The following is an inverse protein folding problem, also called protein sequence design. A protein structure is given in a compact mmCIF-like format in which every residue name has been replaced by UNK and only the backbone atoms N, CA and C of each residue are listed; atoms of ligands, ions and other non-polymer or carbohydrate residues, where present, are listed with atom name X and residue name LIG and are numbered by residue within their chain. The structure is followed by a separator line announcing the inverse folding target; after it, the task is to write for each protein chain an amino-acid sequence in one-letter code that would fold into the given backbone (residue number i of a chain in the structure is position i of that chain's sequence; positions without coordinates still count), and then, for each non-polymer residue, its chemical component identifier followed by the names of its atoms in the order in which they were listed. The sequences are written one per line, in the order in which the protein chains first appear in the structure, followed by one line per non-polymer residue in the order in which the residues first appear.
data_IF_497778247172
#
_entry.id   IF_497778247172
#
_cell.length_a   1.000
_cell.length_b   1.000
_cell.length_c   1.000
_cell.angle_alpha   90.00
_cell.angle_beta   90.00
_cell.angle_gamma   90.00
#
_symmetry.space_group_name_H-M   'P 1'
#
loop_
_entity.id
_entity.type
_entity.pdbx_description
1 polymer ?
#
# COMPACT_ATOMS: atom_id res chain seq x y z
N UNK A 1 -33.37 10.71 19.96
CA UNK A 1 -32.42 11.70 18.85
C UNK A 1 -31.43 12.36 18.76
N UNK A 2 -30.99 13.28 20.25
CA UNK A 2 -29.64 13.81 20.16
C UNK A 2 -28.26 13.22 19.85
N UNK A 3 -28.51 11.85 20.08
CA UNK A 3 -27.28 10.71 19.66
C UNK A 3 -27.58 10.58 18.20
N UNK A 4 -28.54 10.31 17.43
CA UNK A 4 -28.78 10.12 16.07
C UNK A 4 -28.28 11.05 15.29
N UNK A 5 -28.48 12.45 15.45
CA UNK A 5 -27.93 13.93 14.97
C UNK A 5 -26.69 14.25 15.32
N UNK A 6 -26.32 13.50 16.20
CA UNK A 6 -24.46 13.70 16.36
C UNK A 6 -23.93 12.37 15.22
N UNK A 7 -24.66 11.63 15.34
CA UNK A 7 -23.88 10.65 14.36
C UNK A 7 -24.19 10.88 12.85
N UNK A 8 -25.44 11.34 12.75
CA UNK A 8 -25.60 11.58 11.49
C UNK A 8 -24.49 12.61 10.57
N UNK A 9 -24.70 13.94 11.88
CA UNK A 9 -23.71 15.10 11.63
C UNK A 9 -22.22 14.61 11.36
N UNK A 10 -21.81 13.38 12.12
CA UNK A 10 -20.25 12.99 12.02
C UNK A 10 -20.13 12.38 10.52
N UNK A 11 -21.30 11.30 9.76
CA UNK A 11 -21.21 10.81 9.02
C UNK A 11 -21.37 11.38 7.73
N UNK A 12 -21.91 12.69 7.62
CA UNK A 12 -21.86 13.47 6.80
C UNK A 12 -20.75 14.37 6.38
N UNK A 13 -20.18 14.72 7.57
CA UNK A 13 -18.62 15.23 7.80
C UNK A 13 -17.62 14.32 7.17
N UNK A 14 -17.65 13.14 7.46
CA UNK A 14 -16.69 11.99 6.83
C UNK A 14 -17.04 11.85 5.75
N UNK A 15 -18.39 11.90 5.23
CA UNK A 15 -18.15 11.81 3.62
C UNK A 15 -17.92 12.85 2.86
N UNK A 16 -18.53 14.39 3.45
CA UNK A 16 -17.52 15.18 2.91
C UNK A 16 -16.20 15.69 2.74
N UNK A 17 -15.55 15.12 3.78
CA UNK A 17 -13.56 14.87 3.85
C UNK A 17 -14.06 14.05 2.55
N UNK A 18 -14.25 12.78 2.62
CA UNK A 18 -14.14 11.69 1.12
C UNK A 18 -14.01 12.26 0.25
N UNK A 19 -15.52 13.75 -0.63
CA UNK A 19 -15.46 13.11 -1.52
C UNK A 19 -15.02 14.50 -2.06
N UNK A 20 -13.92 15.66 -1.21
CA UNK A 20 -13.15 16.56 -1.69
C UNK A 20 -12.08 16.24 -1.45
N UNK A 21 -11.59 14.92 -0.90
CA UNK A 21 -10.13 14.10 -1.28
C UNK A 21 -10.32 13.96 -2.55
N UNK A 22 -10.93 12.85 -3.06
CA UNK A 22 -11.58 12.03 -4.10
C UNK A 22 -11.58 13.51 -5.41
N UNK A 23 -11.72 14.51 -4.95
CA UNK A 23 -11.79 15.94 -6.22
C UNK A 23 -10.60 16.40 -6.11
N UNK A 24 -9.43 16.31 -5.26
CA UNK A 24 -8.77 17.23 -4.86
C UNK A 24 -7.34 16.17 -5.04
N UNK A 25 -7.25 15.04 -5.24
CA UNK A 25 -5.99 14.26 -4.82
C UNK A 25 -6.31 13.12 -6.39
N UNK A 26 -5.10 13.37 -7.15
CA UNK A 26 -5.00 13.11 -8.23
C UNK A 26 -4.23 11.06 -8.45
N UNK A 27 -5.13 10.20 -8.13
CA UNK A 27 -3.81 9.13 -8.59
C UNK A 27 -2.76 9.22 -9.75
N UNK A 28 -1.83 8.28 -9.75
CA UNK A 28 -1.29 7.91 -11.16
C UNK A 28 -2.18 6.78 -12.04
N UNK A 29 -2.47 7.00 -13.01
CA UNK A 29 -3.55 5.44 -13.42
C UNK A 29 -2.70 4.55 -13.92
N UNK A 30 -2.82 3.07 -12.63
CA UNK A 30 -2.37 1.73 -12.90
C UNK A 30 -3.05 0.42 -13.02
N UNK A 31 -2.87 0.68 -14.84
CA UNK A 31 -3.98 -0.33 -15.29
C UNK A 31 -3.65 -1.40 -15.87
N UNK A 32 -2.21 -1.52 -16.44
CA UNK A 32 -1.34 -2.31 -16.92
C UNK A 32 -1.47 -4.09 -15.75
N UNK A 33 -1.88 -5.04 -16.30
CA UNK A 33 -1.81 -6.25 -15.56
C UNK A 33 -0.97 -7.49 -16.09
N UNK A 34 0.11 -7.28 -16.54
CA UNK A 34 0.97 -7.93 -17.28
C UNK A 34 1.96 -8.74 -16.68
N UNK A 35 2.59 -8.25 -15.57
CA UNK A 35 3.57 -8.96 -14.03
C UNK A 35 2.36 -9.37 -13.23
N UNK A 36 0.78 -9.41 -13.07
CA UNK A 36 -0.10 -10.07 -12.40
C UNK A 36 -0.54 -11.12 -12.83
N UNK A 37 -0.72 -11.16 -14.36
CA UNK A 37 -1.15 -12.25 -15.05
C UNK A 37 -0.11 -13.63 -15.25
N UNK A 38 1.17 -12.76 -15.48
CA UNK A 38 2.45 -13.86 -15.31
C UNK A 38 2.58 -14.46 -14.01
N UNK A 39 2.65 -13.75 -12.86
CA UNK A 39 3.00 -14.23 -11.79
C UNK A 39 1.93 -15.49 -11.34
N UNK A 40 0.98 -14.94 -11.70
CA UNK A 40 -0.69 -16.38 -11.33
C UNK A 40 -0.50 -17.11 -12.46
N UNK A 41 -0.11 -16.81 -13.51
CA UNK A 41 0.00 -18.35 -14.69
C UNK A 41 1.04 -19.05 -14.16
N UNK A 42 1.76 -18.45 -13.38
CA UNK A 42 3.48 -19.30 -13.85
C UNK A 42 4.27 -19.49 -12.46
N UNK A 43 4.15 -18.59 -11.51
CA UNK A 43 4.83 -18.23 -10.59
C UNK A 43 4.10 -18.73 -8.61
N UNK A 44 2.84 -18.41 -8.86
CA UNK A 44 1.97 -18.83 -7.62
C UNK A 44 1.85 -20.08 -7.52
N UNK A 45 1.99 -20.96 -6.30
CA UNK A 45 2.03 -22.38 -6.19
C UNK A 45 0.43 -22.86 -5.32
N UNK A 46 -0.15 -21.77 -5.13
CA UNK A 46 -0.97 -21.95 -4.62
C UNK A 46 -2.73 -20.97 -5.48
N UNK A 47 -3.77 -21.26 -5.43
CA UNK A 47 -4.83 -20.95 -5.88
C UNK A 47 -5.19 -19.58 -4.82
N UNK A 48 -5.96 -18.47 -5.09
CA UNK A 48 -5.83 -17.16 -4.10
C UNK A 48 -7.41 -17.66 -3.73
N UNK A 49 -8.28 -17.23 -2.56
CA UNK A 49 -9.43 -17.50 -2.25
C UNK A 49 -10.28 -16.83 -2.97
N UNK A 50 -11.55 -16.82 -2.50
CA UNK A 50 -12.71 -15.75 -3.73
C UNK A 50 -12.28 -14.42 -2.74
N UNK A 51 -12.32 -14.30 -1.55
CA UNK A 51 -11.90 -13.06 -0.55
C UNK A 51 -10.93 -12.14 -1.08
N UNK A 52 -9.73 -13.31 -1.22
CA UNK A 52 -8.77 -12.86 -1.71
C UNK A 52 -8.75 -11.88 -3.23
N UNK A 53 -9.21 -12.65 -4.16
CA UNK A 53 -9.51 -11.94 -5.82
C UNK A 53 -10.72 -11.14 -5.44
N UNK A 54 -11.30 -10.91 -4.91
CA UNK A 54 -12.48 -10.18 -4.51
C UNK A 54 -11.58 -8.36 -4.35
N UNK A 55 -10.67 -8.47 -3.16
CA UNK A 55 -9.99 -7.56 -2.46
C UNK A 55 -9.17 -7.13 -3.80
N UNK A 56 -8.41 -8.21 -4.46
CA UNK A 56 -7.70 -7.42 -5.28
C UNK A 56 -8.24 -6.61 -6.38
N UNK A 57 -9.30 -6.99 -6.84
CA UNK A 57 -10.23 -6.67 -7.71
C UNK A 57 -10.40 -5.17 -7.41
N UNK A 58 -10.91 -5.16 -6.06
CA UNK A 58 -11.50 -3.42 -5.73
C UNK A 58 -10.37 -2.94 -5.57
N UNK A 59 -8.83 -3.22 -5.04
CA UNK A 59 -8.00 -2.16 -5.34
C UNK A 59 -7.63 -1.78 -7.10
N UNK A 60 -7.43 -2.80 -7.78
CA UNK A 60 -7.43 -2.49 -8.86
C UNK A 60 -8.46 -1.34 -9.60
N UNK A 61 -10.08 -1.77 -9.47
CA UNK A 61 -10.47 -0.71 -9.77
C UNK A 61 -9.95 0.59 -9.09
N UNK A 62 -9.99 1.00 -8.01
CA UNK A 62 -9.50 2.17 -7.52
C UNK A 62 -7.96 2.86 -7.95
N UNK A 63 -7.41 1.99 -8.35
CA UNK A 63 -6.27 2.32 -9.41
C UNK A 63 -6.12 2.75 -10.32
N UNK A 64 -7.34 1.61 -11.01
CA UNK A 64 -7.10 2.44 -12.64
C UNK A 64 -8.25 3.47 -12.62
N UNK A 65 -8.71 4.57 -11.46
CA UNK A 65 -9.78 5.09 -11.54
C UNK A 65 -9.46 7.04 -11.57
N UNK A 66 -7.83 6.91 -11.92
CA UNK A 66 -7.46 8.40 -11.73
C UNK A 66 -7.30 9.12 -10.43
N UNK A 67 -8.39 8.55 -9.53
CA UNK A 67 -8.40 8.66 -8.22
C UNK A 67 -7.14 8.36 -6.88
N UNK A 68 -6.95 9.02 -6.29
CA UNK A 68 -5.84 8.29 -5.38
C UNK A 68 -7.12 7.27 -4.30
N UNK A 69 -6.36 5.81 -4.58
CA UNK A 69 -7.03 4.56 -4.08
C UNK A 69 -6.10 5.41 -2.63
N UNK A 70 -7.12 5.30 -1.85
CA UNK A 70 -6.66 4.79 -0.12
C UNK A 70 -7.93 3.98 0.83
N UNK A 71 -7.42 2.63 0.77
CA UNK A 71 -7.69 1.50 0.89
C UNK A 71 -7.08 0.64 2.18
N UNK A 72 -8.28 0.27 3.49
CA UNK A 72 -8.03 -0.55 4.68
C UNK A 72 -7.97 -2.14 3.89
N UNK A 73 -7.30 -3.09 3.96
CA UNK A 73 -7.41 -4.65 3.58
C UNK A 73 -7.38 -5.07 5.39
N UNK A 74 -8.26 -5.79 5.65
CA UNK A 74 -8.35 -5.98 6.84
C UNK A 74 -9.15 -8.14 6.92
N UNK A 75 -8.13 -8.55 7.64
CA UNK A 75 -7.83 -9.93 7.69
C UNK A 75 -6.85 -10.51 8.77
N UNK A 76 -7.20 -11.84 9.11
CA UNK A 76 -6.46 -12.73 10.44
C UNK A 76 -5.17 -13.01 9.71
N UNK A 77 -4.25 -12.73 11.19
CA UNK A 77 -2.84 -13.24 10.56
C UNK A 77 -2.97 -14.83 9.87
N UNK A 78 -2.05 -14.84 8.65
CA UNK A 78 -2.28 -15.27 7.49
C UNK A 78 -3.40 -15.51 6.62
N UNK A 79 -4.23 -14.75 6.48
CA UNK A 79 -5.06 -14.44 5.59
C UNK A 79 -4.69 -14.07 4.59
N UNK A 80 -3.18 -13.79 4.23
CA UNK A 80 -2.71 -13.79 2.58
C UNK A 80 -2.45 -12.01 2.57
N UNK A 81 -2.78 -11.08 3.35
CA UNK A 81 -2.91 -9.76 3.14
C UNK A 81 -1.23 -9.38 2.29
N UNK A 82 -0.39 -10.00 2.48
CA UNK A 82 0.73 -9.78 2.36
C UNK A 82 1.47 -10.16 0.74
N UNK A 83 0.67 -11.22 0.58
CA UNK A 83 0.34 -11.63 -0.79
C UNK A 83 -0.37 -10.69 -1.94
N UNK A 84 -1.52 -10.53 -1.58
CA UNK A 84 -2.58 -9.62 -1.94
C UNK A 84 -1.79 -8.20 -2.18
N UNK A 85 -1.33 -7.48 -1.28
CA UNK A 85 -0.19 -6.48 -1.64
C UNK A 85 0.80 -6.71 -2.58
N UNK A 86 1.30 -7.56 -2.60
CA UNK A 86 2.52 -7.90 -3.36
C UNK A 86 2.14 -7.98 -4.81
N UNK A 87 0.79 -8.38 -4.91
CA UNK A 87 -0.05 -8.22 -6.28
C UNK A 87 -0.16 -7.16 -6.74
N UNK A 88 -0.97 -6.21 -5.65
CA UNK A 88 -0.64 -4.79 -5.83
C UNK A 88 0.22 -3.72 -6.47
N UNK A 89 1.48 -4.31 -5.58
CA UNK A 89 2.47 -3.98 -6.29
C UNK A 89 2.98 -4.27 -7.74
N UNK A 90 2.55 -5.35 -8.09
CA UNK A 90 3.18 -5.91 -9.32
C UNK A 90 2.17 -4.93 -10.64
N UNK A 91 0.86 -5.06 -10.33
CA UNK A 91 -0.32 -3.95 -11.00
C UNK A 91 0.84 -2.20 -11.04
N UNK A 92 1.25 -1.77 -9.79
CA UNK A 92 1.93 -0.41 -10.43
C UNK A 92 3.25 -0.45 -10.82
N UNK A 93 4.15 -1.78 -10.49
CA UNK A 93 5.64 -2.18 -11.47
C UNK A 93 5.00 -1.77 -13.12
N UNK A 94 4.31 -3.00 -13.15
CA UNK A 94 3.40 -3.00 -14.57
C UNK A 94 3.19 -1.70 -15.28
N UNK A 95 3.13 -1.24 -14.61
CA UNK A 95 2.63 0.54 -15.04
C UNK A 95 3.17 1.35 -14.97
N UNK A 96 4.54 1.29 -14.90
CA UNK A 96 5.90 2.18 -14.77
C UNK A 96 5.86 2.68 -13.29
N UNK A 97 5.48 2.25 -12.42
CA UNK A 97 5.47 2.93 -11.08
C UNK A 97 6.61 1.88 -10.21
N UNK A 98 6.84 2.78 -8.89
CA UNK A 98 7.64 1.91 -8.11
C UNK A 98 6.58 1.54 -6.86
N UNK A 99 6.54 0.89 -6.03
CA UNK A 99 5.99 0.83 -4.86
C UNK A 99 7.11 0.40 -3.36
N UNK A 100 6.10 1.00 -2.39
CA UNK A 100 6.98 0.49 -1.20
C UNK A 100 6.10 -0.13 -0.06
N UNK A 101 6.56 -0.23 1.02
CA UNK A 101 6.07 -1.28 1.99
C UNK A 101 6.37 -1.04 3.37
N UNK A 102 5.96 -0.27 4.38
CA UNK A 102 6.07 0.33 5.17
C UNK A 102 5.63 -0.37 6.60
N UNK A 103 6.38 -1.43 7.18
CA UNK A 103 6.87 -2.13 8.67
C UNK A 103 6.73 -1.06 9.71
N UNK A 104 5.86 -1.22 10.78
CA UNK A 104 6.12 -0.89 12.28
C UNK A 104 7.53 -1.27 13.39
N UNK A 105 7.94 -2.18 12.60
CA UNK A 105 9.13 -2.78 13.10
C UNK A 105 10.40 -3.28 12.35
N UNK A 106 11.34 -2.93 12.68
CA UNK A 106 12.39 -3.98 11.46
C UNK A 106 12.17 -5.35 11.35
N UNK A 107 11.41 -6.06 12.88
CA UNK A 107 11.81 -7.45 12.16
C UNK A 107 10.34 -7.58 11.31
N UNK A 108 9.34 -7.17 11.49
CA UNK A 108 8.47 -7.38 10.68
C UNK A 108 8.97 -6.87 9.11
N UNK A 109 9.50 -5.77 9.06
CA UNK A 109 10.07 -5.36 7.89
C UNK A 109 10.78 -6.38 7.01
N UNK A 110 11.99 -7.41 8.08
CA UNK A 110 12.63 -7.98 7.22
C UNK A 110 11.79 -9.38 7.27
N UNK A 111 10.58 -9.66 8.00
CA UNK A 111 9.64 -10.82 7.50
C UNK A 111 8.87 -10.65 6.34
N UNK A 112 8.54 -9.26 5.77
CA UNK A 112 8.21 -8.83 4.63
C UNK A 112 9.14 -9.34 3.43
N UNK A 113 9.84 -8.64 3.59
CA UNK A 113 11.20 -8.80 2.42
C UNK A 113 11.74 -10.09 2.45
N UNK A 114 11.79 -10.96 3.24
CA UNK A 114 12.19 -12.53 3.36
C UNK A 114 10.86 -13.30 2.31
N UNK A 115 10.10 -12.93 2.92
CA UNK A 115 8.63 -13.26 2.34
C UNK A 115 8.54 -13.06 0.48
N UNK A 116 8.58 -11.86 0.63
CA UNK A 116 8.11 -11.77 -0.84
C UNK A 116 10.04 -11.41 -1.71
N UNK A 117 10.53 -11.72 -1.29
CA UNK A 117 12.10 -11.75 -2.26
C UNK A 117 12.02 -12.43 -3.00
N UNK A 118 12.13 -14.25 -2.79
CA UNK A 118 11.38 -15.26 -3.70
C UNK A 118 10.98 -14.86 -4.69
N UNK A 119 9.77 -14.49 -4.69
CA UNK A 119 8.43 -14.20 -5.54
C UNK A 119 9.24 -12.92 -6.35
N UNK A 120 9.28 -11.74 -5.85
CA UNK A 120 10.21 -11.11 -6.65
C UNK A 120 11.96 -11.15 -7.47
N UNK A 121 12.75 -12.48 -7.05
CA UNK A 121 13.27 -12.63 -7.69
C UNK A 121 13.18 -13.82 -8.79
N UNK A 122 11.95 -14.36 -8.81
CA UNK A 122 11.53 -15.38 -9.58
C UNK A 122 10.85 -14.63 -10.93
N UNK A 123 9.88 -13.27 -10.88
CA UNK A 123 9.89 -12.21 -11.79
C UNK A 123 11.27 -11.42 -12.24
N UNK A 124 12.09 -10.94 -11.75
CA UNK A 124 13.31 -10.20 -12.08
C UNK A 124 12.94 -9.18 -11.65
N UNK A 125 12.19 -8.91 -10.90
CA UNK A 125 11.87 -7.68 -9.87
C UNK A 125 12.55 -7.40 -8.93
N UNK A 126 13.55 -5.71 -9.04
CA UNK A 126 14.54 -5.52 -8.14
C UNK A 126 13.78 -4.86 -6.74
N UNK A 127 14.25 -5.80 -5.63
CA UNK A 127 13.82 -5.38 -4.40
C UNK A 127 14.42 -4.96 -2.91
N UNK A 128 14.29 -4.31 -2.10
CA UNK A 128 15.48 -3.77 -1.17
C UNK A 128 14.70 -3.58 0.49
N UNK A 129 15.42 -3.91 1.18
CA UNK A 129 15.01 -3.53 2.62
C UNK A 129 15.81 -2.17 3.04
N UNK A 130 15.32 -1.09 3.77
CA UNK A 130 15.53 -0.18 4.08
C UNK A 130 14.72 0.30 5.93
N UNK A 131 16.45 0.02 6.39
CA UNK A 131 15.66 -0.08 8.29
C UNK A 131 17.04 0.80 8.62
N UNK A 132 16.86 1.01 10.43
CA UNK A 132 17.96 1.68 11.07
C UNK A 132 18.87 1.12 10.90
N UNK A 133 18.93 -0.29 10.91
CA UNK A 133 20.05 -0.86 10.96
C UNK A 133 21.30 -1.30 9.29
N UNK A 134 20.43 -0.36 8.61
CA UNK A 134 21.30 -0.97 7.00
C UNK A 134 22.54 0.02 7.04
N UNK A 135 23.22 -0.63 6.82
CA UNK A 135 24.55 0.24 6.53
C UNK A 135 24.70 1.44 5.76
N UNK A 136 26.09 2.61 6.04
CA UNK A 136 25.42 3.47 5.18
C UNK A 136 25.66 3.33 3.64
N UNK A 137 26.91 2.51 3.57
CA UNK A 137 27.84 1.86 1.88
C UNK A 137 26.43 1.56 1.36
N UNK A 138 25.48 0.47 1.94
CA UNK A 138 24.84 -0.20 1.22
C UNK A 138 23.25 0.65 1.09
N UNK A 139 23.08 1.76 1.79
CA UNK A 139 22.22 3.20 1.51
C UNK A 139 22.18 3.53 0.38
N UNK A 140 23.40 4.04 0.29
CA UNK A 140 23.68 4.85 -0.93
C UNK A 140 23.01 3.73 -2.50
N UNK A 141 23.52 2.88 -2.19
CA UNK A 141 22.80 2.26 -3.82
C UNK A 141 21.67 1.56 -3.88
N UNK A 142 20.73 1.65 -2.62
CA UNK A 142 18.96 1.69 -2.68
C UNK A 142 18.83 2.70 -2.66
N UNK A 143 19.10 4.22 -2.82
CA UNK A 143 18.77 5.83 -2.65
C UNK A 143 19.37 5.36 -4.18
N UNK A 144 19.75 5.77 -5.12
CA UNK A 144 20.59 5.55 -6.42
C UNK A 144 19.66 4.90 -7.17
N UNK A 145 18.96 3.82 -6.77
CA UNK A 145 18.46 2.92 -7.74
C UNK A 145 16.95 3.43 -7.65
N UNK A 146 16.37 3.96 -6.27
CA UNK A 146 15.32 4.29 -6.52
C UNK A 146 14.97 5.79 -7.09
N UNK A 147 16.06 6.89 -7.10
CA UNK A 147 15.95 7.91 -7.77
C UNK A 147 16.33 7.39 -9.77
N UNK A 148 16.88 6.47 -9.87
CA UNK A 148 16.88 6.04 -11.19
C UNK A 148 15.83 5.08 -11.65
N UNK A 149 14.99 4.64 -10.62
CA UNK A 149 13.88 3.80 -10.84
C UNK A 149 13.94 2.34 -11.38
N UNK A 150 15.57 2.20 -11.04
CA UNK A 150 16.11 0.57 -11.17
C UNK A 150 15.13 -0.26 -10.03
N UNK A 151 15.51 0.15 -8.50
CA UNK A 151 14.85 -0.33 -7.77
C UNK A 151 13.17 -0.11 -7.75
N UNK A 152 12.08 -1.28 -7.90
CA UNK A 152 11.00 -1.31 -8.21
C UNK A 152 10.44 -1.04 -6.59
N UNK A 153 10.59 -1.85 -5.46
CA UNK A 153 9.94 -2.24 -4.15
C UNK A 153 11.14 -2.03 -3.40
N UNK A 154 10.61 -0.95 -2.51
CA UNK A 154 11.81 -1.10 -1.06
C UNK A 154 10.58 -1.21 0.15
N UNK A 155 10.94 -2.35 0.51
CA UNK A 155 10.33 -3.32 1.90
C UNK A 155 11.33 -1.75 3.06
N UNK A 156 10.59 -1.40 4.23
CA UNK A 156 11.16 -1.13 5.93
C UNK A 156 10.44 -0.40 6.50
N UNK A 157 10.47 0.47 7.47
CA UNK A 157 10.38 1.25 8.85
C UNK A 157 10.12 2.83 8.11
N UNK A 158 9.92 3.49 9.67
CA UNK A 158 9.77 4.96 9.42
C UNK A 158 11.03 5.35 8.35
N UNK A 159 12.19 4.45 8.40
CA UNK A 159 13.60 5.04 7.41
C UNK A 159 12.55 5.38 5.67
N UNK A 160 11.64 4.90 5.69
CA UNK A 160 11.30 5.43 4.00
C UNK A 160 10.81 6.65 4.20
N UNK A 161 10.59 7.90 5.55
CA UNK A 161 9.87 8.44 5.13
C UNK A 161 11.13 9.94 5.32
N UNK A 162 12.40 9.35 5.63
CA UNK A 162 13.64 10.44 5.63
C UNK A 162 13.45 10.56 4.12
N UNK A 163 13.84 12.31 4.59
CA UNK A 163 13.53 13.42 3.17
C UNK A 163 14.71 12.53 2.05
N UNK A 164 15.89 12.17 2.27
CA UNK A 164 17.20 11.37 1.43
C UNK A 164 16.68 10.53 0.64
N UNK A 165 15.28 9.81 1.21
CA UNK A 165 14.79 8.82 0.28
C UNK A 165 14.34 9.16 -1.07
N UNK A 166 14.22 8.92 -2.22
CA UNK A 166 13.86 9.99 -3.29
C UNK A 166 13.28 8.85 -4.33
N UNK A 167 12.04 8.50 -4.41
CA UNK A 167 11.62 7.36 -5.33
C UNK A 167 11.25 8.57 -7.33
N UNK A 168 11.50 7.78 -8.47
CA UNK A 168 11.96 8.25 -9.38
C UNK A 168 9.91 8.57 -9.74
N UNK A 169 9.41 7.40 -9.48
CA UNK A 169 7.66 7.35 -9.59
C UNK A 169 6.93 6.50 -8.62
N UNK A 170 7.03 7.00 -7.60
CA UNK A 170 6.12 5.84 -6.28
C UNK A 170 4.60 6.17 -6.92
N UNK A 171 4.15 4.90 -7.24
CA UNK A 171 2.64 4.84 -7.36
C UNK A 171 1.86 4.25 -6.55
N UNK A 172 2.26 3.29 -5.44
CA UNK A 172 1.87 2.45 -4.57
C UNK A 172 2.72 2.72 -2.95
N UNK A 173 1.96 2.85 -2.22
CA UNK A 173 2.30 2.64 -0.25
C UNK A 173 2.00 1.91 0.30
N UNK A 174 2.39 0.92 0.69
CA UNK A 174 1.90 0.13 1.75
C UNK A 174 2.09 0.13 2.91
N UNK A 175 1.47 0.43 4.03
CA UNK A 175 1.47 0.20 5.19
C UNK A 175 0.81 -1.13 6.06
N UNK A 176 1.71 -1.22 6.44
CA UNK A 176 1.40 -2.59 7.49
C UNK A 176 1.13 -2.05 8.94
N UNK A 177 -0.11 -2.35 9.77
CA UNK A 177 -0.42 -2.13 10.95
C UNK A 177 -0.51 -0.45 11.58
N UNK A 178 -1.47 0.00 10.99
CA UNK A 178 -1.62 1.24 10.44
C UNK A 178 -1.62 2.09 12.21
N UNK A 179 -2.07 1.40 12.83
CA UNK A 179 -2.41 1.99 14.34
C UNK A 179 -1.46 2.82 14.62
N UNK A 180 -0.28 2.94 14.39
CA UNK A 180 1.24 3.96 14.36
C UNK A 180 1.78 4.79 13.44
N UNK A 181 1.11 4.84 12.37
CA UNK A 181 1.01 5.58 11.60
C UNK A 181 0.15 7.12 11.43
N UNK A 182 0.58 8.04 11.48
CA UNK A 182 -0.34 9.19 12.09
C UNK A 182 -0.83 10.06 10.40
N UNK A 183 -1.27 11.46 10.60
CA UNK A 183 -1.66 12.24 9.67
C UNK A 183 -0.39 12.53 8.95
N UNK A 184 0.91 13.29 9.76
CA UNK A 184 1.82 13.70 9.35
C UNK A 184 2.75 12.81 8.60
N UNK A 185 2.91 11.37 9.03
CA UNK A 185 3.48 10.26 8.03
C UNK A 185 3.04 10.17 6.76
N UNK A 186 1.57 10.00 6.58
CA UNK A 186 1.17 9.96 5.37
C UNK A 186 1.11 11.17 4.42
N UNK A 187 1.69 11.87 5.12
CA UNK A 187 1.70 13.56 4.51
C UNK A 187 3.07 13.48 3.72
N UNK A 188 4.25 12.78 4.21
CA UNK A 188 5.36 12.52 3.83
C UNK A 188 5.50 11.88 2.66
N UNK A 189 4.38 10.23 2.97
CA UNK A 189 4.56 9.85 1.87
C UNK A 189 3.91 10.40 0.66
N UNK A 190 3.15 10.84 0.43
CA UNK A 190 2.19 11.61 -0.61
C UNK A 190 3.57 12.73 -0.85
N UNK A 191 4.13 13.25 -0.18
CA UNK A 191 5.42 14.40 -0.72
C UNK A 191 5.93 13.74 -1.71
N UNK A 192 6.15 12.04 -1.52
CA UNK A 192 7.45 11.13 -2.27
C UNK A 192 7.31 11.62 -3.91
N UNK A 193 6.27 11.95 -4.49
CA UNK A 193 5.67 12.11 -6.29
C UNK A 193 5.29 13.30 -6.39
N UNK A 194 6.09 14.44 -7.12
CA UNK A 194 5.80 15.35 -7.66
C UNK A 194 4.35 15.66 -8.31
N UNK A 195 3.92 14.79 -9.14
CA UNK A 195 2.71 14.67 -10.30
C UNK A 195 1.81 13.79 -9.75
N UNK A 196 2.09 12.80 -8.84
CA UNK A 196 0.22 12.31 -8.53
C UNK A 196 0.64 12.11 -7.39
N UNK A 197 -0.24 12.04 -6.58
CA UNK A 197 -0.03 11.01 -5.09
C UNK A 197 -0.31 9.82 -5.18
N UNK A 198 0.74 9.36 -4.72
CA UNK A 198 0.97 7.65 -4.37
C UNK A 198 -0.84 7.26 -4.04
N UNK A 199 -1.07 6.46 -4.88
CA UNK A 199 -2.07 5.23 -3.73
C UNK A 199 -1.77 4.84 -2.26
N UNK A 200 -2.30 4.42 -1.96
CA UNK A 200 -1.96 3.90 0.06
C UNK A 200 -3.00 2.81 -0.09
N UNK A 201 -2.30 1.40 0.46
CA UNK A 201 -3.05 0.31 0.75
C UNK A 201 -2.32 0.28 2.39
N UNK A 202 -3.63 0.41 3.08
CA UNK A 202 -3.45 -0.20 4.84
C UNK A 202 -3.49 -1.75 4.84
N UNK A 203 -2.98 -1.92 5.83
CA UNK A 203 -3.13 -3.76 6.12
C UNK A 203 -3.42 -3.28 7.74
N UNK A 204 -4.19 -4.25 8.06
CA UNK A 204 -4.56 -4.63 9.53
C UNK A 204 -4.61 -6.25 9.86
N UNK A 205 -4.16 -6.74 10.74
CA UNK A 205 -5.03 -7.60 11.51
C UNK A 205 -5.88 -7.90 12.69
N UNK A 206 -5.94 -6.68 13.05
CA UNK A 206 -6.77 -6.32 14.08
C UNK A 206 -8.34 -6.22 13.25
N UNK A 207 -9.29 -7.01 14.11
CA UNK A 207 -11.06 -6.74 13.31
C UNK A 207 -11.59 -5.62 13.75
N UNK A 208 -11.43 -4.60 13.18
CA UNK A 208 -12.45 -3.18 12.94
C UNK A 208 -13.56 -3.06 12.61
N UNK A 209 -14.66 -3.52 13.68
CA UNK A 209 -15.97 -2.93 13.26
C UNK A 209 -16.00 -2.04 11.75
N UNK A 210 -16.53 -2.42 10.96
CA UNK A 210 -16.58 -1.76 9.36
C UNK A 210 -17.34 0.18 9.86
N UNK A 211 -18.39 0.00 10.78
CA UNK A 211 -18.76 1.44 11.32
C UNK A 211 -17.65 1.95 12.29
N UNK A 212 -16.82 1.51 12.93
CA UNK A 212 -15.90 2.14 13.73
C UNK A 212 -14.47 2.39 12.58
N UNK A 213 -13.47 1.55 11.86
CA UNK A 213 -13.32 1.80 10.76
C UNK A 213 -13.74 3.09 10.09
N UNK A 214 -15.17 3.25 9.10
CA UNK A 214 -15.60 4.51 8.86
C UNK A 214 -15.24 6.04 9.90
N UNK A 215 -15.38 5.55 11.20
CA UNK A 215 -15.35 7.07 12.27
C UNK A 215 -13.62 7.06 12.41
N UNK A 216 -13.25 5.78 12.91
CA UNK A 216 -11.56 5.90 13.19
C UNK A 216 -10.84 6.60 11.50
N UNK A 217 -11.27 6.37 10.63
CA UNK A 217 -10.12 6.39 9.26
C UNK A 217 -11.34 6.91 8.29
N UNK A 218 -11.73 7.85 8.86
CA UNK A 218 -12.92 7.71 8.10
C UNK A 218 -12.90 8.49 6.31
N UNK A 219 -11.78 8.33 5.82
CA UNK A 219 -11.16 8.52 4.66
C UNK A 219 -11.20 7.64 3.74
N UNK A 220 -11.38 6.22 4.35
CA UNK A 220 -10.88 4.86 3.75
C UNK A 220 -11.66 4.08 3.31
N UNK A 221 -11.68 3.41 1.90
CA UNK A 221 -12.54 2.04 1.51
C UNK A 221 -12.09 0.81 2.14
N UNK A 222 -12.81 0.10 2.66
CA UNK A 222 -12.70 -0.98 3.79
C UNK A 222 -12.63 -2.04 2.99
N UNK A 223 -11.89 -3.29 2.43
CA UNK A 223 -11.98 -4.69 2.18
C UNK A 223 -11.65 -5.36 3.12
N UNK A 224 -12.23 -6.69 3.41
CA UNK A 224 -12.19 -7.95 4.00
C UNK A 224 -11.78 -8.87 3.68
N UNK A 225 -10.48 -9.57 4.30
CA UNK A 225 -10.51 -11.21 4.09
C UNK A 225 -10.91 -11.74 4.96
N UNK A 226 -11.74 -12.43 4.21
CA UNK A 226 -12.93 -13.17 5.56
C UNK A 226 -13.24 -14.71 4.92
N UNK A 227 -11.65 -15.69 4.81
CA UNK A 227 -11.87 -16.98 4.28
C UNK A 227 -10.28 -17.16 4.74
#
# INVERSE_FOLDING_TARGET
RLKFEEFFFLQLRLLKMKVTRTEKYRGQLLENTELLKDFYENHIPFELTGAQKRVIREAYQDMKSGKQMNRLIQGDVGSGKTMVAFICMLIAISSGAQACLMAPTEILANQHFEGLKEYADMMGISIALLTGSVKKSARKGIHEGLESGELKILIGTHALLEDVVQFQNLGLAIVDEQHRFGVAQRAKLWAKNENFYPHVLVMTATPIPRTLAMTLYGDLDVSVIDE
#
